data_IF_406403394992
#
_entry.id   IF_406403394992
#
_cell.length_a   1.000
_cell.length_b   1.000
_cell.length_c   1.000
_cell.angle_alpha   90.00
_cell.angle_beta   90.00
_cell.angle_gamma   90.00
#
_symmetry.space_group_name_H-M   'P 1'
#
loop_
_entity.id
_entity.type
_entity.pdbx_description
1 polymer ?
#
# COMPACT_ATOMS: atom_id res chain seq x y z
N UNK A 1 2.36 9.36 -11.77
CA UNK A 1 0.75 10.36 -11.47
C UNK A 1 0.23 9.97 -10.49
N UNK A 2 0.01 11.08 -9.53
CA UNK A 2 -0.14 10.88 -8.21
C UNK A 2 -1.83 10.45 -8.06
N UNK A 3 -1.97 9.21 -8.15
CA UNK A 3 -3.45 8.86 -8.33
C UNK A 3 -4.16 8.68 -6.66
N UNK A 4 -5.27 9.38 -6.46
CA UNK A 4 -6.16 9.34 -4.75
C UNK A 4 -6.68 8.29 -5.22
N UNK A 5 -7.34 7.46 -3.91
CA UNK A 5 -7.46 6.46 -4.06
C UNK A 5 -8.80 6.17 -2.34
N UNK A 6 -9.91 5.73 -2.36
CA UNK A 6 -10.77 5.58 -0.93
C UNK A 6 -10.12 3.87 -0.96
N UNK A 7 -9.70 3.43 -0.08
CA UNK A 7 -9.08 2.50 0.69
C UNK A 7 -9.38 2.21 1.57
N UNK A 8 -9.89 0.74 2.36
CA UNK A 8 -10.04 0.44 3.43
C UNK A 8 -8.84 -0.44 3.84
N UNK A 9 -8.99 0.14 5.28
CA UNK A 9 -7.70 -0.30 6.38
C UNK A 9 -8.36 -1.43 7.86
N UNK A 10 -7.26 -1.92 8.04
CA UNK A 10 -7.09 -3.21 8.72
C UNK A 10 -6.10 -3.03 9.47
N UNK A 11 -5.49 -2.62 10.32
CA UNK A 11 -4.60 -2.82 11.71
C UNK A 11 -4.58 -4.32 12.62
N UNK A 12 -3.42 -4.82 12.38
CA UNK A 12 -3.43 -6.09 13.30
C UNK A 12 -2.69 -5.94 14.13
N UNK A 13 -3.57 -7.12 15.33
CA UNK A 13 -2.75 -6.49 16.69
C UNK A 13 -0.93 -7.06 16.23
N UNK A 14 -0.02 -6.85 17.33
CA UNK A 14 1.38 -6.94 17.19
C UNK A 14 1.32 -8.79 17.40
N UNK A 15 2.40 -8.77 16.59
CA UNK A 15 3.00 -10.47 16.36
C UNK A 15 4.19 -10.09 17.13
N UNK A 16 5.04 -10.78 17.84
CA UNK A 16 6.44 -10.27 18.32
C UNK A 16 6.56 -8.75 18.29
N UNK A 17 7.92 -8.66 17.27
CA UNK A 17 8.23 -7.26 16.99
C UNK A 17 7.75 -6.53 15.76
N UNK A 18 6.64 -6.64 15.37
CA UNK A 18 6.27 -6.32 14.24
C UNK A 18 4.03 -6.13 14.42
N UNK A 19 4.02 -5.86 14.01
CA UNK A 19 2.03 -5.62 13.77
C UNK A 19 1.65 -4.88 11.97
N UNK A 20 1.07 -5.15 11.08
CA UNK A 20 0.09 -5.03 9.96
C UNK A 20 -0.83 -4.33 9.79
N UNK A 21 -0.45 -3.26 8.74
CA UNK A 21 -1.98 -2.00 8.58
C UNK A 21 -2.02 -2.73 7.03
N UNK A 22 -3.39 -3.27 6.69
CA UNK A 22 -3.54 -3.93 5.93
C UNK A 22 -4.14 -2.90 5.07
N UNK A 23 -4.32 -2.68 3.58
CA UNK A 23 -5.17 -1.88 2.93
C UNK A 23 -6.12 -3.11 1.51
N UNK A 24 -7.70 -2.81 1.78
CA UNK A 24 -8.20 -3.33 0.66
C UNK A 24 -9.04 -2.34 -0.31
N UNK A 25 -9.51 -2.68 -1.67
CA UNK A 25 -10.14 -2.00 -2.41
C UNK A 25 -11.40 -1.45 -1.92
N UNK A 26 -12.02 -2.63 -0.98
CA UNK A 26 -13.13 -2.43 -0.98
C UNK A 26 -13.27 -3.11 0.93
N UNK A 27 -14.52 -3.07 1.28
CA UNK A 27 -15.18 -3.27 2.62
C UNK A 27 -15.21 -4.69 3.18
N UNK A 28 -15.24 -5.64 1.97
CA UNK A 28 -15.53 -6.95 2.24
C UNK A 28 -13.75 -7.13 2.18
N UNK A 29 -13.06 -6.75 2.18
CA UNK A 29 -11.33 -7.11 2.78
C UNK A 29 -11.16 -8.43 2.39
N UNK A 30 -11.00 -8.89 1.05
CA UNK A 30 -11.27 -10.36 0.08
C UNK A 30 -9.45 -9.90 -0.02
N UNK A 31 -9.16 -9.01 -0.72
CA UNK A 31 -7.84 -8.69 -1.91
C UNK A 31 -7.16 -7.42 -1.31
N UNK A 32 -5.73 -7.67 -0.82
CA UNK A 32 -4.87 -6.70 -0.29
C UNK A 32 -4.44 -6.52 -1.73
N UNK A 33 -4.30 -4.51 -1.68
CA UNK A 33 -3.91 -3.48 -2.31
C UNK A 33 -2.58 -3.96 -2.06
N UNK A 34 -2.03 -3.67 -0.89
CA UNK A 34 -1.21 -2.86 0.16
C UNK A 34 -0.68 -3.72 1.89
N UNK A 35 0.13 -4.10 1.98
CA UNK A 35 0.29 -4.40 3.05
C UNK A 35 1.86 -3.59 3.96
N UNK A 36 1.76 -2.48 4.53
CA UNK A 36 2.47 -1.80 5.79
C UNK A 36 2.80 -2.49 6.85
N UNK A 37 4.12 -2.92 6.90
CA UNK A 37 4.78 -3.52 8.54
C UNK A 37 4.63 -2.15 9.19
N UNK A 38 4.70 -2.67 10.50
CA UNK A 38 4.49 -1.42 11.55
C UNK A 38 5.74 -2.49 12.33
N UNK A 39 6.59 -1.22 12.73
CA UNK A 39 7.72 -2.09 13.88
C UNK A 39 7.74 -0.80 14.25
N UNK A 40 8.67 -0.88 15.81
CA UNK A 40 8.96 -0.24 16.75
C UNK A 40 9.79 1.51 15.52
N UNK A 41 10.34 1.48 14.29
CA UNK A 41 11.24 2.35 14.05
C UNK A 41 10.32 2.78 12.93
N UNK A 42 8.77 2.21 12.73
CA UNK A 42 8.14 2.87 11.38
C UNK A 42 7.36 4.45 12.26
N UNK A 43 7.14 5.05 11.13
CA UNK A 43 7.09 6.34 11.27
C UNK A 43 5.21 6.82 11.58
N UNK A 44 4.94 6.94 12.60
CA UNK A 44 3.35 7.56 12.40
C UNK A 44 3.32 8.68 12.99
N UNK A 45 2.46 9.72 11.98
CA UNK A 45 2.59 11.41 12.68
C UNK A 45 1.64 12.21 12.14
N UNK A 46 1.07 12.91 12.49
CA UNK A 46 -0.30 13.74 12.24
C UNK A 46 0.58 15.01 11.26
N UNK A 47 -0.41 15.68 10.29
CA UNK A 47 0.33 16.33 9.11
C UNK A 47 -0.20 17.63 9.69
N UNK A 48 0.40 18.27 10.36
CA UNK A 48 0.10 20.03 10.73
C UNK A 48 -0.67 20.66 10.02
N UNK A 49 -2.04 21.41 10.23
CA UNK A 49 -2.54 22.15 9.55
C UNK A 49 -4.22 21.77 10.65
N UNK A 50 -4.65 23.71 10.34
CA UNK A 50 -5.65 23.45 11.03
C UNK A 50 -7.01 22.68 10.52
N UNK A 51 -7.82 22.01 10.97
CA UNK A 51 -8.74 21.03 10.97
C UNK A 51 -8.34 19.56 10.18
N UNK A 52 -6.93 19.53 10.28
CA UNK A 52 -6.45 17.98 8.98
C UNK A 52 -6.71 17.02 9.31
N UNK A 53 -7.04 16.45 8.31
CA UNK A 53 -7.73 14.91 8.76
C UNK A 53 -6.56 14.22 8.54
N UNK A 54 -5.41 14.52 7.59
CA UNK A 54 -3.98 13.87 7.34
C UNK A 54 -3.02 13.84 8.57
N UNK A 55 -2.67 12.17 7.90
CA UNK A 55 -1.33 11.34 8.64
C UNK A 55 -0.57 10.76 8.08
N UNK A 56 0.28 10.22 8.54
CA UNK A 56 1.18 9.63 7.52
C UNK A 56 1.76 8.71 8.92
N UNK A 57 1.97 7.24 7.86
CA UNK A 57 2.53 6.02 8.26
C UNK A 57 3.67 5.89 7.33
N UNK A 58 4.80 6.03 7.45
CA UNK A 58 6.35 5.35 6.10
C UNK A 58 6.46 6.51 5.72
N UNK A 59 6.12 6.01 4.64
CA UNK A 59 6.20 7.16 3.65
C UNK A 59 4.99 6.98 2.68
N UNK A 60 3.71 6.87 3.37
CA UNK A 60 2.29 6.61 2.62
C UNK A 60 1.70 8.19 3.62
N UNK A 61 1.09 8.69 2.77
CA UNK A 61 -0.34 9.69 3.27
C UNK A 61 -1.29 9.20 3.17
N UNK A 62 -1.88 9.54 4.54
CA UNK A 62 -3.74 9.00 4.88
C UNK A 62 -4.23 10.31 4.84
N UNK A 63 -5.42 9.92 4.46
CA UNK A 63 -6.65 11.38 4.75
C UNK A 63 -7.87 10.61 5.15
N UNK A 64 -7.77 10.54 6.80
CA UNK A 64 -9.33 10.59 7.22
C UNK A 64 -10.57 11.13 6.68
N UNK A 65 -11.62 10.69 7.13
CA UNK A 65 -13.09 11.31 6.59
C UNK A 65 -12.88 12.96 7.60
N UNK A 66 -12.62 12.68 9.21
CA UNK A 66 -12.51 13.76 10.22
C UNK A 66 -11.04 13.74 11.01
N UNK A 67 -10.92 15.21 11.60
CA UNK A 67 -9.85 15.35 12.46
C UNK A 67 -9.79 13.97 13.27
N UNK A 68 -10.97 13.34 14.35
CA UNK A 68 -11.33 12.70 15.01
C UNK A 68 -10.99 11.14 14.61
N UNK A 69 -11.35 10.98 13.77
CA UNK A 69 -11.16 9.79 13.05
C UNK A 69 -9.82 9.60 13.15
N UNK A 70 -9.10 10.72 12.48
CA UNK A 70 -7.18 10.68 12.76
C UNK A 70 -6.76 10.18 13.41
N UNK A 71 -7.31 11.02 14.75
CA UNK A 71 -6.70 10.82 16.15
C UNK A 71 -7.06 9.60 16.58
N UNK A 72 -8.14 8.89 15.99
CA UNK A 72 -8.25 7.10 16.87
C UNK A 72 -7.32 6.53 15.96
N UNK A 73 -7.13 6.79 14.53
CA UNK A 73 -5.94 6.13 14.31
C UNK A 73 -4.39 6.37 14.68
N UNK A 74 -4.08 7.33 14.46
CA UNK A 74 -2.55 7.44 15.42
C UNK A 74 -2.78 7.13 16.85
N UNK A 75 -3.33 7.20 17.61
CA UNK A 75 -3.83 6.57 18.89
C UNK A 75 -4.06 4.80 18.81
N UNK A 76 -4.64 4.06 17.73
CA UNK A 76 -4.17 3.20 17.71
C UNK A 76 -3.01 2.32 17.17
N UNK A 77 -2.52 3.10 16.25
CA UNK A 77 -1.07 2.84 16.01
C UNK A 77 0.13 3.13 17.07
N UNK A 78 -0.09 4.03 17.45
CA UNK A 78 0.71 4.36 18.87
C UNK A 78 0.91 3.18 19.75
N UNK A 79 -0.64 2.81 20.10
CA UNK A 79 -0.83 1.82 21.14
C UNK A 79 0.14 0.45 20.83
N UNK A 80 0.01 -0.05 19.25
CA UNK A 80 0.46 -1.06 18.48
C UNK A 80 1.76 -1.10 18.80
N UNK A 81 2.71 0.28 18.43
CA UNK A 81 4.11 0.53 18.65
C UNK A 81 4.53 0.50 20.19
N UNK A 82 3.99 0.73 21.10
CA UNK A 82 4.33 0.92 22.74
C UNK A 82 4.44 -0.39 22.88
N UNK A 83 3.73 -1.31 22.27
CA UNK A 83 3.46 -2.63 22.73
C UNK A 83 4.58 -3.39 22.12
N UNK A 84 4.78 -3.45 20.94
CA UNK A 84 6.26 -3.65 20.02
C UNK A 84 7.33 -3.21 20.71
N UNK A 85 7.91 -1.78 21.51
CA UNK A 85 8.11 -1.51 22.38
C UNK A 85 8.79 -2.13 23.07
N UNK A 86 7.57 -2.54 24.30
CA UNK A 86 7.92 -2.91 25.02
C UNK A 86 7.63 -4.57 25.69
N UNK A 87 8.39 -5.40 24.30
CA UNK A 87 7.62 -6.59 23.55
C UNK A 87 6.80 -7.11 24.48
N UNK A 88 6.02 -6.85 24.24
CA UNK A 88 4.71 -7.44 25.40
C UNK A 88 4.44 -8.60 24.20
N UNK A 89 3.45 -9.92 25.01
CA UNK A 89 3.27 -11.08 24.60
C UNK A 89 2.26 -10.55 23.42
N UNK A 90 2.05 -11.41 22.84
CA UNK A 90 0.87 -11.47 21.86
C UNK A 90 -0.56 -11.69 22.53
N UNK A 91 -1.44 -10.78 21.89
CA UNK A 91 -2.28 -10.09 22.65
C UNK A 91 -3.55 -11.98 22.59
N UNK A 92 -3.88 -12.10 23.93
CA UNK A 92 -5.42 -12.93 23.57
C UNK A 92 -6.61 -12.90 23.28
N UNK A 93 -7.20 -13.43 22.71
CA UNK A 93 -8.49 -13.50 22.39
C UNK A 93 -9.45 -12.13 23.27
N UNK A 94 -9.51 -12.37 24.19
CA UNK A 94 -9.82 -11.96 25.02
C UNK A 94 -9.44 -10.04 25.33
N UNK A 95 -8.03 -10.06 25.30
CA UNK A 95 -7.57 -8.85 25.43
C UNK A 95 -7.93 -8.10 23.54
N UNK A 96 -7.73 -8.81 22.55
CA UNK A 96 -8.47 -8.29 21.35
C UNK A 96 -9.53 -8.00 21.46
N UNK A 97 -10.50 -8.56 22.37
CA UNK A 97 -12.04 -8.25 22.38
C UNK A 97 -12.31 -6.92 23.29
N UNK A 98 -11.08 -7.04 24.11
CA UNK A 98 -11.35 -5.47 24.78
C UNK A 98 -10.91 -4.24 23.80
N UNK A 99 -9.82 -4.64 22.81
CA UNK A 99 -9.86 -3.39 21.71
C UNK A 99 -10.79 -3.27 21.87
N UNK A 100 -11.13 -4.63 20.61
CA UNK A 100 -12.28 -3.83 19.69
C UNK A 100 -13.53 -3.50 20.43
N UNK A 101 -13.84 -3.61 21.85
CA UNK A 101 -14.92 -3.06 22.21
C UNK A 101 -14.29 -1.73 22.50
N UNK A 102 -13.34 -1.13 23.42
CA UNK A 102 -13.07 0.09 23.47
C UNK A 102 -12.93 1.21 22.48
N UNK A 103 -12.37 0.37 21.26
CA UNK A 103 -12.45 1.14 19.75
C UNK A 103 -14.13 1.10 19.48
N UNK A 104 -14.67 0.36 19.56
CA UNK A 104 -16.53 0.44 18.82
C UNK A 104 -16.85 1.80 19.89
N UNK A 105 -16.93 1.69 21.55
CA UNK A 105 -17.20 2.53 22.34
C UNK A 105 -16.58 3.98 22.08
N UNK A 106 -15.27 4.32 21.58
CA UNK A 106 -14.76 5.63 21.17
C UNK A 106 -15.48 5.92 19.87
N UNK A 107 -15.81 5.12 18.84
CA UNK A 107 -16.38 5.42 17.20
C UNK A 107 -17.54 6.03 17.68
N UNK A 108 -18.44 5.40 18.90
CA UNK A 108 -19.97 6.04 19.20
C UNK A 108 -19.86 7.59 19.65
N UNK A 109 -18.65 7.43 20.51
CA UNK A 109 -18.72 8.57 21.31
C UNK A 109 -18.03 9.30 20.55
N UNK A 110 -17.48 9.52 19.43
CA UNK A 110 -17.28 10.31 18.24
C UNK A 110 -18.29 10.53 17.62
N UNK A 111 -19.27 9.99 17.23
CA UNK A 111 -20.29 10.14 16.44
C UNK A 111 -20.90 10.93 17.11
N UNK A 112 -21.63 10.63 18.60
CA UNK A 112 -22.30 11.55 19.11
C UNK A 112 -22.05 12.91 19.36
N UNK A 113 -20.98 13.18 19.48
CA UNK A 113 -20.25 14.58 18.80
C UNK A 113 -20.61 15.69 17.90
N UNK A 114 -20.97 15.04 16.81
CA UNK A 114 -21.59 16.05 16.07
C UNK A 114 -20.46 16.87 15.70
N UNK A 115 -19.30 16.50 14.71
CA UNK A 115 -18.61 16.53 14.61
C UNK A 115 -18.75 16.83 13.14
N UNK A 116 -19.06 17.97 12.37
CA UNK A 116 -19.46 18.46 10.98
C UNK A 116 -18.21 17.37 9.50
N UNK A 117 -19.04 15.99 9.76
CA UNK A 117 -18.40 15.63 8.35
C UNK A 117 -18.95 16.84 7.48
N UNK A 118 -17.50 16.89 6.59
CA UNK A 118 -17.31 17.40 5.11
C UNK A 118 -18.34 16.88 4.58
N UNK A 119 -19.26 17.29 3.94
CA UNK A 119 -20.35 16.98 3.39
C UNK A 119 -20.60 15.63 2.57
N UNK A 120 -20.40 14.59 3.15
CA UNK A 120 -20.53 13.28 2.07
C UNK A 120 -20.57 12.82 1.38
N UNK A 121 -20.75 13.76 0.01
CA UNK A 121 -20.90 13.23 -1.73
C UNK A 121 -19.68 12.83 -1.83
N UNK A 122 -19.46 11.53 -2.52
CA UNK A 122 -17.78 11.04 -3.15
C UNK A 122 -17.96 12.55 -4.37
N UNK A 123 -16.85 13.47 -4.13
CA UNK A 123 -17.02 14.27 -5.11
C UNK A 123 -16.00 13.79 -6.49
N UNK A 124 -15.29 12.76 -6.29
CA UNK A 124 -14.54 11.54 -7.20
C UNK A 124 -15.63 10.76 -7.93
N UNK A 125 -16.05 10.27 -9.03
CA UNK A 125 -16.66 10.00 -9.86
C UNK A 125 -15.49 8.63 -9.89
N UNK A 126 -16.69 7.36 -9.06
CA UNK A 126 -16.01 5.98 -8.96
C UNK A 126 -15.73 5.72 -10.62
N UNK A 127 -14.39 5.59 -11.24
CA UNK A 127 -13.55 5.60 -12.40
C UNK A 127 -13.44 3.74 -12.27
N UNK A 128 -14.09 3.08 -13.35
CA UNK A 128 -14.33 1.50 -13.56
C UNK A 128 -12.62 1.43 -13.31
N UNK A 129 -12.03 0.76 -12.65
CA UNK A 129 -10.46 -0.13 -12.64
C UNK A 129 -10.84 -0.63 -13.44
N UNK A 130 -9.76 -0.26 -14.95
CA UNK A 130 -9.47 -1.72 -15.93
C UNK A 130 -9.10 -2.80 -15.08
N UNK A 131 -9.68 -3.97 -15.70
CA UNK A 131 -8.77 -5.01 -15.56
C UNK A 131 -7.73 -5.20 -16.02
N UNK A 132 -7.08 -5.86 -15.12
CA UNK A 132 -5.65 -6.10 -15.68
C UNK A 132 -5.50 -6.48 -17.23
N UNK A 133 -4.93 -6.04 -17.68
CA UNK A 133 -5.04 -6.84 -19.89
C UNK A 133 -4.14 -7.59 -19.05
N UNK A 134 -4.18 -9.05 -19.26
CA UNK A 134 -3.35 -9.97 -19.46
C UNK A 134 -2.23 -9.77 -20.66
N UNK A 135 -1.08 -9.30 -19.96
CA UNK A 135 -0.16 -8.98 -20.85
C UNK A 135 0.45 -9.36 -22.44
N UNK A 136 -0.20 -8.87 -23.36
CA UNK A 136 -0.26 -9.60 -24.26
C UNK A 136 1.06 -10.39 -25.03
N UNK A 137 1.20 -11.25 -25.47
CA UNK A 137 2.75 -11.60 -25.82
C UNK A 137 3.38 -10.53 -26.36
N UNK A 138 4.77 -10.74 -25.60
CA UNK A 138 5.26 -9.39 -25.66
C UNK A 138 6.08 -9.79 -27.27
N UNK A 139 6.89 -8.62 -27.92
CA UNK A 139 6.91 -8.82 -29.24
C UNK A 139 7.90 -10.31 -29.55
N UNK A 140 7.75 -10.93 -30.38
CA UNK A 140 8.36 -12.11 -30.59
C UNK A 140 9.37 -11.96 -31.99
N UNK A 141 10.89 -11.79 -31.48
CA UNK A 141 11.41 -11.20 -32.91
C UNK A 141 11.19 -11.97 -34.25
N UNK A 142 11.28 -11.59 -35.59
CA UNK A 142 11.20 -12.17 -36.66
C UNK A 142 11.82 -13.04 -36.48
N UNK A 143 11.57 -14.69 -37.08
CA UNK A 143 12.42 -15.68 -37.39
C UNK A 143 13.34 -15.36 -38.38
N UNK A 144 14.76 -15.63 -38.11
CA UNK A 144 15.77 -15.41 -39.49
C UNK A 144 15.80 -16.29 -40.03
N UNK A 145 15.76 -15.79 -41.44
CA UNK A 145 15.36 -16.74 -42.58
C UNK A 145 16.52 -17.45 -42.78
N UNK A 146 16.93 -18.84 -43.54
CA UNK A 146 17.80 -19.66 -43.95
C UNK A 146 18.44 -19.06 -44.61
N UNK A 147 19.92 -18.71 -44.71
CA UNK A 147 20.39 -18.42 -45.98
C UNK A 147 21.42 -19.63 -46.69
N UNK A 148 20.56 -20.06 -48.27
CA UNK A 148 21.32 -20.96 -48.63
C UNK A 148 23.14 -20.56 -49.06
N UNK A 149 23.92 -21.17 -48.67
CA UNK A 149 25.31 -21.52 -48.91
C UNK A 149 24.92 -21.89 -50.41
N UNK A 150 25.77 -21.49 -51.78
CA UNK A 150 26.03 -22.02 -53.01
C UNK A 150 27.10 -20.97 -53.48
N UNK A 151 28.44 -21.60 -53.55
CA UNK A 151 29.19 -21.55 -54.56
C UNK A 151 29.88 -20.01 -54.92
N UNK A 152 31.13 -19.85 -55.60
CA UNK A 152 32.09 -20.34 -56.20
C UNK A 152 33.36 -19.60 -56.04
N UNK A 153 34.50 -20.11 -56.09
CA UNK A 153 36.01 -19.26 -56.00
C UNK A 153 35.91 -18.62 -57.26
N UNK A 154 37.31 -18.11 -57.38
CA UNK A 154 38.43 -17.34 -58.10
C UNK A 154 39.03 -16.24 -57.64
N UNK A 155 40.01 -15.81 -57.42
CA UNK A 155 41.35 -16.45 -58.08
C UNK A 155 42.40 -15.23 -57.26
N UNK A 156 43.40 -15.94 -56.94
CA UNK A 156 44.85 -15.70 -57.57
C UNK A 156 45.46 -13.85 -57.02
N UNK A 157 46.15 -13.98 -55.89
CA UNK A 157 47.56 -13.45 -56.21
C UNK A 157 47.76 -12.01 -56.30
N UNK A 158 48.66 -11.57 -55.60
CA UNK A 158 50.32 -10.77 -55.23
C UNK A 158 50.33 -10.61 -53.80
N UNK A 159 51.69 -10.82 -53.44
CA UNK A 159 52.96 -9.99 -53.50
C UNK A 159 52.37 -8.68 -52.37
N UNK A 160 53.58 -8.83 -51.61
CA UNK A 160 54.73 -9.15 -50.65
C UNK A 160 55.16 -7.71 -49.49
N UNK A 161 56.39 -8.72 -48.77
CA UNK A 161 56.65 -7.11 -47.87
C UNK A 161 56.19 -6.88 -46.36
N UNK A 162 57.28 -7.26 -45.28
CA UNK A 162 57.16 -7.01 -44.66
C UNK A 162 57.54 -5.42 -43.89
N UNK A 163 57.35 -5.14 -42.92
CA UNK A 163 58.04 -5.03 -41.29
C UNK A 163 57.13 -5.26 -39.91
#
# INVERSE_FOLDING_TARGET
GNSISVLFCELQAHSGASARLVLYENELCEAPVLDILITESSVCCDVVGINCSCFIVDCHHFASQTPSERKLWLRALSNVKVKIQSQAPEPTEQELQHYRISIRENIAALQATLEPRIVNHPLLTRVQRRTPRPVGAGDVDPATAPTNDASEAQAAARSNVSL
#
